data_IF_175995529163
#
_entry.id   IF_175995529163
#
_cell.length_a   1.000
_cell.length_b   1.000
_cell.length_c   1.000
_cell.angle_alpha   90.00
_cell.angle_beta   90.00
_cell.angle_gamma   90.00
#
_symmetry.space_group_name_H-M   'P 1'
#
loop_
_entity.id
_entity.type
_entity.pdbx_description
1 polymer ?
#
# COMPACT_ATOMS: atom_id res chain seq x y z
N UNK A 1 19.12 12.43 2.69
CA UNK A 1 18.44 11.05 2.86
C UNK A 1 20.09 10.43 3.15
N UNK A 2 20.24 9.68 4.48
CA UNK A 2 21.76 9.08 4.21
C UNK A 2 21.84 7.76 2.82
N UNK A 3 23.11 8.05 2.31
CA UNK A 3 23.56 7.64 1.14
C UNK A 3 22.71 5.85 1.00
N UNK A 4 22.71 5.28 2.33
CA UNK A 4 22.50 3.43 2.47
C UNK A 4 21.08 3.45 1.86
N UNK A 5 20.40 4.74 1.54
CA UNK A 5 18.60 4.66 1.21
C UNK A 5 18.50 5.52 -0.01
N UNK A 6 19.88 6.27 0.03
CA UNK A 6 19.64 7.12 -1.64
C UNK A 6 20.45 6.70 -2.51
N UNK A 7 21.60 5.74 -2.65
CA UNK A 7 21.71 5.10 -3.58
C UNK A 7 20.72 3.59 -4.08
N UNK A 8 19.79 3.38 -3.70
CA UNK A 8 18.76 2.54 -3.77
C UNK A 8 17.54 3.36 -5.37
N UNK A 9 17.52 4.76 -5.22
CA UNK A 9 16.47 4.79 -6.04
C UNK A 9 17.12 5.05 -7.37
N UNK A 10 18.98 4.70 -7.81
CA UNK A 10 19.41 4.46 -9.41
C UNK A 10 19.54 3.30 -10.38
N UNK A 11 18.58 2.37 -9.74
CA UNK A 11 18.91 1.42 -10.06
C UNK A 11 17.89 0.41 -10.67
N UNK A 12 17.62 -0.48 -11.52
CA UNK A 12 16.60 -1.03 -11.98
C UNK A 12 15.91 -2.07 -11.00
N UNK A 13 16.36 -2.17 -10.11
CA UNK A 13 15.47 -3.04 -8.88
C UNK A 13 15.74 -2.84 -7.49
N UNK A 14 14.90 -1.72 -7.14
CA UNK A 14 14.84 -1.46 -5.54
C UNK A 14 14.26 -2.16 -5.18
N UNK A 15 13.20 -2.75 -5.83
CA UNK A 15 12.83 -4.08 -4.77
C UNK A 15 13.28 -5.37 -4.78
N UNK A 16 14.85 -5.31 -5.16
CA UNK A 16 15.37 -6.24 -5.00
C UNK A 16 17.01 -6.15 -3.90
N UNK A 17 16.37 -4.78 -3.73
CA UNK A 17 17.72 -4.16 -2.89
C UNK A 17 17.92 -5.04 -1.40
N UNK A 18 18.99 -5.93 -1.88
CA UNK A 18 19.82 -6.45 -0.23
C UNK A 18 20.76 -5.17 0.36
N UNK A 19 20.56 -4.76 1.01
CA UNK A 19 21.89 -4.01 1.86
C UNK A 19 22.21 -4.30 3.30
N UNK A 20 23.74 -4.12 3.35
CA UNK A 20 24.40 -4.69 4.07
C UNK A 20 24.82 -3.89 5.30
N UNK A 21 24.17 -3.70 6.18
CA UNK A 21 24.24 -2.86 7.78
C UNK A 21 24.65 -3.76 8.88
N UNK A 22 26.30 -3.04 9.18
CA UNK A 22 26.65 -4.46 10.41
C UNK A 22 27.01 -5.41 9.77
N UNK A 23 27.30 -5.76 8.50
CA UNK A 23 27.58 -7.29 8.12
C UNK A 23 26.29 -8.01 8.13
N UNK A 24 24.92 -7.48 7.82
CA UNK A 24 24.10 -7.88 8.11
C UNK A 24 23.07 -7.61 7.01
N UNK A 25 22.55 -8.77 5.55
CA UNK A 25 21.89 -8.51 4.29
C UNK A 25 20.58 -8.25 4.94
N UNK A 26 20.17 -6.97 4.57
CA UNK A 26 18.50 -6.65 5.18
C UNK A 26 17.64 -6.59 3.90
N UNK A 27 16.48 -7.03 3.45
CA UNK A 27 15.64 -7.42 2.71
C UNK A 27 14.54 -6.29 2.91
N UNK A 28 14.87 -5.04 2.38
CA UNK A 28 13.69 -4.36 1.80
C UNK A 28 12.89 -4.88 0.76
N UNK A 29 11.77 -5.47 1.34
CA UNK A 29 10.64 -5.74 0.40
C UNK A 29 9.70 -4.78 0.44
N UNK A 30 10.01 -3.37 0.00
CA UNK A 30 9.09 -1.83 0.15
C UNK A 30 8.41 -2.57 -1.21
N UNK A 31 6.73 -2.45 -0.67
CA UNK A 31 5.83 -2.34 -2.04
C UNK A 31 5.82 -1.36 -2.22
N UNK A 32 5.87 -0.70 -3.56
CA UNK A 32 5.89 0.50 -4.19
C UNK A 32 7.70 0.41 -4.24
N UNK A 33 8.41 0.16 -5.09
CA UNK A 33 9.78 0.50 -5.76
C UNK A 33 9.95 1.73 -6.64
N UNK A 34 10.82 2.57 -5.66
CA UNK A 34 11.16 4.38 -6.34
C UNK A 34 12.04 4.33 -7.94
N UNK A 35 11.72 3.22 -8.30
CA UNK A 35 12.79 3.52 -10.08
C UNK A 35 12.14 4.82 -10.63
N UNK A 36 13.25 5.12 -10.73
CA UNK A 36 13.02 6.58 -11.54
C UNK A 36 11.94 6.14 -13.35
N UNK A 37 12.22 4.55 -13.48
CA UNK A 37 11.90 3.80 -14.88
C UNK A 37 10.71 3.45 -14.85
N UNK A 38 10.11 3.04 -13.81
CA UNK A 38 8.39 2.80 -13.62
C UNK A 38 7.37 3.57 -12.78
N UNK A 39 8.15 3.94 -12.08
CA UNK A 39 7.25 4.80 -10.55
C UNK A 39 7.61 5.74 -10.08
N UNK A 40 6.77 7.05 -10.04
CA UNK A 40 6.93 8.10 -9.67
C UNK A 40 5.86 7.98 -8.29
N UNK A 41 6.64 7.21 -7.14
CA UNK A 41 6.28 6.86 -5.94
C UNK A 41 6.31 8.31 -4.94
N UNK A 42 5.90 8.75 -4.49
CA UNK A 42 6.14 9.48 -3.04
C UNK A 42 6.22 8.99 -1.60
N UNK A 43 7.36 9.30 -1.46
CA UNK A 43 7.66 8.65 0.17
C UNK A 43 7.67 9.84 1.08
N UNK A 44 7.22 10.14 2.19
CA UNK A 44 7.78 10.93 3.19
C UNK A 44 9.33 10.40 3.93
N UNK A 45 10.01 9.45 3.40
CA UNK A 45 11.24 9.58 4.23
C UNK A 45 12.23 9.47 3.04
N UNK A 46 11.99 9.01 1.73
CA UNK A 46 12.44 9.36 0.53
C UNK A 46 12.77 10.53 -0.12
N UNK A 47 13.12 11.77 0.21
CA UNK A 47 13.86 13.23 -0.40
C UNK A 47 13.84 13.09 -1.79
N UNK A 48 13.90 11.60 -2.46
CA UNK A 48 14.98 11.26 -3.41
C UNK A 48 13.55 11.17 -4.73
N UNK A 49 12.24 11.40 -4.77
CA UNK A 49 11.44 11.94 -5.49
C UNK A 49 11.79 13.37 -5.60
N UNK A 50 11.74 14.01 -6.82
CA UNK A 50 12.08 14.80 -7.02
C UNK A 50 11.54 15.51 -8.36
N UNK A 51 10.31 16.71 -7.77
CA UNK A 51 9.66 16.72 -9.47
C UNK A 51 10.90 16.45 -10.51
N UNK A 52 10.86 16.98 -12.04
CA UNK A 52 11.77 17.53 -12.42
C UNK A 52 12.12 19.32 -12.53
N UNK A 53 12.39 19.81 -11.62
CA UNK A 53 12.90 20.73 -10.88
C UNK A 53 13.28 21.88 -12.02
N UNK A 54 14.56 21.34 -12.82
CA UNK A 54 15.33 22.18 -14.21
C UNK A 54 14.12 22.37 -15.28
N UNK A 55 13.18 21.43 -15.44
CA UNK A 55 12.10 22.27 -15.95
C UNK A 55 10.85 23.26 -15.75
N UNK A 56 10.84 22.91 -14.41
CA UNK A 56 10.12 23.99 -13.65
C UNK A 56 10.99 25.39 -13.24
N UNK A 57 12.00 25.75 -13.29
CA UNK A 57 12.95 26.74 -13.33
C UNK A 57 12.93 27.60 -14.84
N UNK A 58 12.60 26.90 -15.82
CA UNK A 58 12.82 27.94 -16.90
C UNK A 58 12.34 28.94 -17.45
N UNK A 59 10.91 29.00 -17.25
CA UNK A 59 9.36 29.86 -17.55
C UNK A 59 8.23 29.31 -17.42
N UNK A 60 7.58 30.44 -16.85
CA UNK A 60 6.40 30.03 -15.76
C UNK A 60 5.27 29.14 -16.95
N UNK A 61 5.47 29.33 -18.56
CA UNK A 61 4.91 28.48 -19.71
C UNK A 61 5.71 27.09 -19.27
N UNK A 62 6.94 26.95 -19.53
CA UNK A 62 7.13 25.65 -19.52
C UNK A 62 6.90 25.38 -18.25
N UNK A 63 6.64 25.45 -16.83
CA UNK A 63 6.87 25.13 -15.65
C UNK A 63 5.36 24.37 -15.73
N UNK A 64 4.60 25.14 -16.15
CA UNK A 64 2.85 24.92 -16.12
C UNK A 64 2.41 23.43 -17.09
N UNK A 65 3.39 23.87 -18.39
CA UNK A 65 3.28 22.19 -18.87
C UNK A 65 3.78 21.65 -18.09
N UNK A 66 4.93 21.42 -17.94
CA UNK A 66 5.53 20.30 -17.49
C UNK A 66 4.76 20.15 -16.37
N UNK A 67 4.23 20.49 -15.30
CA UNK A 67 3.48 20.02 -14.17
C UNK A 67 2.46 19.78 -14.82
N UNK A 68 1.52 19.77 -16.12
CA UNK A 68 0.67 19.18 -16.62
C UNK A 68 0.71 17.84 -17.06
N UNK A 69 1.98 17.73 -17.61
CA UNK A 69 2.61 16.41 -18.58
C UNK A 69 2.73 15.42 -17.00
N UNK A 70 3.31 16.12 -15.98
CA UNK A 70 4.08 15.12 -15.17
C UNK A 70 2.76 14.30 -14.39
N UNK A 71 2.32 15.84 -13.63
CA UNK A 71 0.77 15.00 -13.07
C UNK A 71 -0.76 14.10 -13.50
N UNK A 72 -0.52 14.40 -15.01
CA UNK A 72 -1.51 13.75 -16.06
C UNK A 72 -1.16 12.36 -16.69
N UNK A 73 0.23 11.97 -16.76
CA UNK A 73 0.84 10.98 -17.45
C UNK A 73 1.82 10.43 -16.69
N UNK A 74 1.35 10.39 -15.15
CA UNK A 74 2.44 9.39 -14.28
C UNK A 74 1.25 9.11 -13.27
N UNK A 75 2.00 7.63 -13.04
CA UNK A 75 0.73 7.29 -11.94
C UNK A 75 1.45 7.31 -10.74
N UNK A 76 1.24 8.14 -9.55
CA UNK A 76 1.22 8.25 -8.19
C UNK A 76 1.13 6.87 -7.89
N UNK A 77 2.17 6.85 -6.52
CA UNK A 77 2.02 5.32 -5.51
C UNK A 77 2.24 5.95 -4.25
N UNK A 78 1.27 5.96 -3.29
CA UNK A 78 1.28 6.15 -1.82
C UNK A 78 1.03 5.93 -1.21
N UNK A 79 2.48 5.19 -0.29
CA UNK A 79 2.64 3.96 0.43
C UNK A 79 2.58 4.61 1.91
N UNK A 80 1.53 3.50 3.06
CA UNK A 80 1.28 4.77 4.25
C UNK A 80 2.26 3.72 5.39
N UNK A 81 3.21 2.67 4.63
CA UNK A 81 4.54 2.03 5.42
C UNK A 81 5.34 2.89 6.32
N UNK A 82 5.41 4.16 6.39
CA UNK A 82 6.02 5.38 7.52
C UNK A 82 5.45 6.10 7.70
N UNK A 83 4.29 6.20 7.80
CA UNK A 83 3.65 7.57 8.61
C UNK A 83 3.89 7.54 9.95
N UNK A 84 4.46 6.30 10.80
CA UNK A 84 4.93 6.17 11.88
C UNK A 84 6.76 6.64 11.39
N UNK A 85 7.31 7.57 12.17
CA UNK A 85 8.44 7.81 12.17
C UNK A 85 9.70 6.43 12.55
N UNK A 86 9.01 5.12 12.94
CA UNK A 86 9.62 4.08 12.87
C UNK A 86 8.93 3.30 11.97
N UNK A 87 8.96 2.80 11.25
CA UNK A 87 8.63 1.64 9.75
C UNK A 87 8.69 0.48 10.62
N UNK A 88 9.75 0.31 11.35
CA UNK A 88 9.93 -1.14 12.72
C UNK A 88 8.22 -0.58 13.82
N UNK A 89 7.83 0.30 13.77
CA UNK A 89 6.22 -0.73 14.99
C UNK A 89 5.00 -0.74 14.14
N UNK A 90 4.85 -0.26 13.12
CA UNK A 90 4.05 -0.99 12.19
C UNK A 90 4.45 -2.81 11.78
N UNK A 91 6.11 -2.63 11.45
CA UNK A 91 6.43 -3.54 11.89
C UNK A 91 7.69 -4.29 12.25
N UNK A 92 7.93 -4.30 13.37
CA UNK A 92 8.27 -4.74 15.14
C UNK A 92 9.19 -6.62 14.67
N UNK A 93 9.50 -6.56 13.53
CA UNK A 93 9.16 -8.06 12.86
C UNK A 93 10.40 -8.53 11.76
N UNK A 94 10.75 -7.02 11.02
CA UNK A 94 11.76 -7.20 9.66
C UNK A 94 13.17 -6.14 10.40
N UNK A 95 13.07 -5.90 11.36
CA UNK A 95 14.19 -5.52 11.93
C UNK A 95 14.85 -7.08 12.84
N UNK A 96 15.85 -7.33 12.18
CA UNK A 96 16.33 -8.61 12.89
C UNK A 96 15.64 -9.56 12.46
N UNK A 97 15.47 -10.37 11.34
CA UNK A 97 15.64 -11.72 10.83
C UNK A 97 16.97 -11.33 10.73
N UNK A 98 17.75 -11.91 11.61
CA UNK A 98 19.47 -12.53 11.52
C UNK A 98 18.97 -13.82 10.72
N UNK A 99 19.05 -13.68 9.55
CA UNK A 99 19.51 -15.03 8.59
C UNK A 99 21.35 -14.87 8.17
N UNK A 100 21.68 -15.27 9.72
CA UNK A 100 23.06 -15.63 9.60
C UNK A 100 23.15 -16.80 8.13
N UNK A 101 24.11 -16.30 6.99
CA UNK A 101 24.22 -17.44 5.95
C UNK A 101 25.01 -18.76 6.84
N UNK A 102 24.35 -18.86 8.01
CA UNK A 102 25.28 -19.94 8.78
C UNK A 102 24.76 -20.57 9.67
N UNK A 103 24.30 -21.57 10.15
CA UNK A 103 23.42 -22.31 10.28
C UNK A 103 23.61 -22.11 11.83
N UNK A 104 24.13 -21.70 13.28
CA UNK A 104 23.76 -21.77 14.19
C UNK A 104 24.10 -20.72 15.67
N UNK A 105 22.83 -19.41 14.73
CA UNK A 105 22.42 -18.31 15.82
C UNK A 105 21.22 -17.42 15.40
N UNK A 106 20.01 -18.41 15.99
CA UNK A 106 18.81 -17.70 16.34
C UNK A 106 18.41 -17.27 17.54
N UNK A 107 17.80 -16.26 17.49
CA UNK A 107 16.97 -15.86 18.59
C UNK A 107 17.63 -14.40 19.01
N UNK A 108 17.61 -13.33 19.14
CA UNK A 108 17.70 -12.30 19.95
C UNK A 108 16.35 -11.77 21.23
N UNK A 109 16.49 -12.13 22.19
CA UNK A 109 15.30 -12.44 23.14
C UNK A 109 14.69 -11.10 23.31
N UNK A 110 15.71 -9.75 23.30
CA UNK A 110 14.81 -8.60 23.26
C UNK A 110 13.55 -8.15 22.78
N UNK A 111 13.61 -9.02 21.23
CA UNK A 111 12.80 -8.55 20.29
C UNK A 111 11.37 -9.05 19.50
N UNK A 112 11.39 -10.26 20.30
CA UNK A 112 10.29 -11.63 20.71
C UNK A 112 9.05 -10.63 21.45
N UNK A 113 9.45 -9.89 22.05
CA UNK A 113 8.34 -9.34 23.15
C UNK A 113 8.03 -7.46 22.98
N UNK A 114 8.35 -7.61 22.15
CA UNK A 114 7.69 -6.18 21.47
C UNK A 114 6.39 -6.46 21.55
N UNK A 115 5.24 -5.54 21.94
CA UNK A 115 3.45 -5.86 21.54
C UNK A 115 3.44 -4.73 20.22
N UNK A 116 3.17 -5.54 19.32
CA UNK A 116 2.40 -4.39 18.06
C UNK A 116 1.77 -2.93 18.73
N UNK A 117 1.97 -1.93 18.09
CA UNK A 117 1.31 -0.85 19.11
C UNK A 117 -0.05 -1.24 18.87
N UNK A 118 -0.73 -0.71 19.73
CA UNK A 118 -2.22 -1.10 19.81
C UNK A 118 -3.37 0.33 19.32
N UNK A 119 -2.89 1.04 18.30
CA UNK A 119 -3.50 2.05 17.35
C UNK A 119 -2.59 2.10 16.68
N UNK A 120 -2.90 2.97 15.44
CA UNK A 120 -2.59 3.37 14.06
C UNK A 120 -1.26 4.60 14.61
N UNK A 121 -0.26 4.27 13.86
CA UNK A 121 0.94 5.46 14.97
C UNK A 121 1.24 6.76 14.39
N UNK A 122 0.59 7.28 13.63
CA UNK A 122 0.52 8.23 12.91
C UNK A 122 -0.59 9.40 12.98
N UNK A 123 -0.50 10.53 12.88
CA UNK A 123 -1.32 11.25 13.23
C UNK A 123 -2.32 11.71 11.66
N UNK A 124 -1.48 11.47 10.48
CA UNK A 124 -2.33 11.63 9.13
C UNK A 124 -1.68 10.38 8.20
N UNK A 125 -2.45 9.86 7.72
CA UNK A 125 -2.30 9.15 6.69
C UNK A 125 -1.10 9.87 5.32
N UNK A 126 -0.44 8.69 4.69
CA UNK A 126 0.70 9.30 3.60
C UNK A 126 -0.15 10.14 2.49
N UNK A 127 -1.14 9.27 2.19
CA UNK A 127 -2.00 9.97 1.30
C UNK A 127 -2.80 11.47 1.56
N UNK A 128 -3.10 11.77 2.78
CA UNK A 128 -3.12 13.30 2.99
C UNK A 128 -2.58 14.16 2.86
N UNK A 129 -0.85 13.44 3.40
CA UNK A 129 0.48 15.00 3.20
C UNK A 129 0.37 14.67 2.00
N UNK A 130 0.67 13.74 0.76
CA UNK A 130 0.40 14.03 -0.80
C UNK A 130 -0.38 14.68 -0.90
N UNK A 131 -1.48 14.69 -1.06
CA UNK A 131 -2.58 15.41 -1.60
C UNK A 131 -2.62 16.69 -1.13
N UNK A 132 -1.95 16.69 0.29
CA UNK A 132 -2.10 18.56 1.04
C UNK A 132 -1.41 19.48 0.59
N UNK A 133 0.08 18.64 0.79
CA UNK A 133 1.29 19.35 1.08
C UNK A 133 2.19 18.91 -0.19
N UNK A 134 2.03 17.93 -0.88
CA UNK A 134 3.45 17.50 -2.17
C UNK A 134 2.69 18.04 -4.07
N UNK A 135 1.67 17.87 -3.89
CA UNK A 135 0.71 18.61 -4.46
C UNK A 135 0.02 19.58 -5.18
N UNK A 136 0.54 20.54 -5.49
CA UNK A 136 0.52 21.66 -5.79
C UNK A 136 -1.17 21.68 -6.24
N UNK A 137 -1.70 22.87 -4.61
CA UNK A 137 -3.07 23.00 -5.53
C UNK A 137 -3.71 22.94 -6.97
N UNK A 138 -3.42 23.99 -7.31
CA UNK A 138 -3.65 23.97 -8.95
C UNK A 138 -3.16 22.67 -9.97
N UNK A 139 -2.54 21.82 -9.44
CA UNK A 139 -2.23 20.32 -10.10
C UNK A 139 -2.78 19.49 -9.86
N UNK A 140 -3.80 19.43 -8.80
CA UNK A 140 -4.88 18.17 -8.64
C UNK A 140 -5.94 17.99 -9.18
N UNK A 141 -6.48 18.82 -9.79
CA UNK A 141 -6.96 18.50 -11.54
C UNK A 141 -6.22 17.82 -12.49
N UNK A 142 -5.02 17.64 -12.60
CA UNK A 142 -3.88 16.98 -13.58
C UNK A 142 -4.01 15.39 -13.22
N UNK A 143 -4.17 15.40 -12.09
CA UNK A 143 -3.92 13.65 -11.29
C UNK A 143 -5.04 13.09 -12.37
N UNK A 144 -4.49 11.97 -12.99
CA UNK A 144 -5.21 10.42 -13.92
C UNK A 144 -4.98 9.27 -12.92
N UNK A 145 -3.99 8.75 -12.31
CA UNK A 145 -4.14 7.68 -11.27
C UNK A 145 -3.15 8.19 -10.19
N UNK A 146 -4.07 7.24 -9.34
CA UNK A 146 -3.65 7.58 -7.48
C UNK A 146 -3.45 5.89 -7.34
N UNK A 147 -2.43 5.44 -6.87
CA UNK A 147 -2.87 4.59 -5.97
C UNK A 147 -2.75 4.61 -4.55
N UNK A 148 -3.04 4.47 -3.51
CA UNK A 148 -2.82 4.70 -2.11
C UNK A 148 -2.89 2.73 -1.67
N UNK A 149 -1.51 2.82 -0.62
CA UNK A 149 -1.15 1.01 -0.42
C UNK A 149 -0.87 1.45 1.05
N UNK A 150 -1.99 0.72 2.02
CA UNK A 150 -1.78 0.49 2.89
C UNK A 150 -1.02 -0.90 3.22
N UNK A 151 -0.25 -1.22 4.49
CA UNK A 151 0.68 -1.75 4.71
C UNK A 151 -0.44 -2.82 5.33
N UNK A 152 0.08 -4.42 5.27
CA UNK A 152 -0.85 -5.31 6.09
C UNK A 152 -0.41 -4.76 7.85
N UNK A 153 -1.02 -3.91 7.84
CA UNK A 153 -1.56 -3.80 9.29
C UNK A 153 -2.22 -4.66 10.53
N UNK A 154 -1.85 -4.98 11.41
CA UNK A 154 -2.58 -5.73 12.56
C UNK A 154 -4.05 -5.01 12.87
N UNK A 155 -4.90 -6.31 13.30
CA UNK A 155 -6.07 -5.84 13.54
C UNK A 155 -5.92 -4.38 14.63
N UNK A 156 -5.01 -4.84 15.49
CA UNK A 156 -5.45 -3.38 16.65
C UNK A 156 -4.54 -2.10 15.92
N UNK A 157 -4.10 -1.75 14.91
CA UNK A 157 -3.36 -0.69 14.06
C UNK A 157 -3.83 -0.14 13.47
N UNK A 158 -5.31 -0.55 12.73
CA UNK A 158 -5.86 0.50 12.21
C UNK A 158 -6.82 1.73 13.15
N UNK A 159 -6.97 2.74 12.63
CA UNK A 159 -7.53 3.95 13.30
C UNK A 159 -8.83 3.38 13.59
N UNK A 160 -9.45 4.00 14.95
CA UNK A 160 -10.69 4.28 14.86
C UNK A 160 -11.27 5.57 14.39
N UNK A 161 -12.50 5.62 14.72
CA UNK A 161 -13.55 6.89 14.32
C UNK A 161 -13.04 8.16 14.84
N UNK A 162 -12.71 7.49 16.02
CA UNK A 162 -11.90 9.16 16.58
C UNK A 162 -10.54 9.35 16.39
N UNK A 163 -9.98 8.66 15.73
CA UNK A 163 -8.49 8.83 15.62
C UNK A 163 -7.84 10.06 14.66
N UNK A 164 -6.63 10.74 15.06
CA UNK A 164 -6.58 12.34 14.31
C UNK A 164 -6.25 12.01 12.68
N UNK A 165 -5.70 10.65 12.32
CA UNK A 165 -5.61 9.88 11.29
C UNK A 165 -6.73 9.79 10.18
N UNK A 166 -7.90 9.55 10.93
CA UNK A 166 -9.30 9.19 9.43
C UNK A 166 -10.08 10.83 9.93
N UNK A 167 -9.84 11.58 10.73
CA UNK A 167 -10.29 12.64 10.73
C UNK A 167 -9.73 13.56 9.46
N UNK A 168 -7.91 13.17 9.95
CA UNK A 168 -7.29 14.75 8.61
C UNK A 168 -7.70 13.64 7.60
N UNK A 169 -8.34 12.23 7.27
CA UNK A 169 -8.73 11.72 5.99
C UNK A 169 -9.88 12.41 5.77
N UNK A 170 -10.75 12.18 6.25
CA UNK A 170 -12.03 12.76 5.99
C UNK A 170 -11.91 14.16 5.47
N UNK A 171 -11.35 15.06 6.24
CA UNK A 171 -10.93 16.33 5.86
C UNK A 171 -10.26 16.64 4.66
N UNK A 172 -9.25 15.78 4.54
CA UNK A 172 -9.02 15.53 3.30
C UNK A 172 -9.81 15.27 2.20
N UNK A 173 -10.16 14.22 2.02
CA UNK A 173 -11.16 13.97 0.95
C UNK A 173 -12.25 15.24 0.81
N UNK A 174 -12.78 15.85 1.83
CA UNK A 174 -13.65 16.57 1.49
C UNK A 174 -13.19 18.02 0.88
N UNK A 175 -12.22 18.23 1.09
CA UNK A 175 -11.66 19.85 0.61
C UNK A 175 -10.28 18.87 -0.90
N UNK A 176 -9.98 17.59 -0.92
CA UNK A 176 -9.68 17.51 -2.48
C UNK A 176 -11.10 17.29 -3.76
N UNK A 177 -12.09 16.78 -2.73
CA UNK A 177 -13.42 16.55 -3.85
C UNK A 177 -13.78 17.65 -4.70
N UNK A 178 -13.34 19.32 -4.90
CA UNK A 178 -13.36 20.27 -5.40
C UNK A 178 -12.43 20.72 -6.59
N UNK A 179 -11.02 20.03 -6.24
CA UNK A 179 -10.03 20.40 -7.12
C UNK A 179 -9.45 19.54 -7.81
N UNK A 180 -9.51 17.95 -7.47
CA UNK A 180 -9.48 16.64 -8.28
C UNK A 180 -10.60 16.33 -9.23
N UNK A 181 -10.51 16.30 -10.48
CA UNK A 181 -10.60 15.71 -11.85
C UNK A 181 -11.10 14.14 -11.80
N UNK A 182 -12.46 14.29 -11.05
CA UNK A 182 -12.84 13.01 -10.49
C UNK A 182 -13.31 12.08 -11.68
N UNK A 183 -14.06 12.58 -12.82
CA UNK A 183 -13.95 11.72 -14.12
C UNK A 183 -13.06 11.82 -14.79
N UNK A 184 -11.88 12.08 -14.31
CA UNK A 184 -10.71 11.32 -15.22
C UNK A 184 -9.86 10.93 -14.20
N UNK A 185 -10.50 10.79 -13.28
CA UNK A 185 -9.22 10.00 -11.89
C UNK A 185 -9.48 8.55 -12.12
N UNK A 186 -8.31 7.76 -12.09
CA UNK A 186 -8.65 5.78 -11.63
C UNK A 186 -7.86 5.65 -10.58
N UNK A 187 -8.64 5.73 -9.04
CA UNK A 187 -8.09 5.23 -7.81
C UNK A 187 -8.23 3.51 -8.14
N UNK A 188 -6.90 3.29 -7.01
CA UNK A 188 -6.95 2.27 -6.85
C UNK A 188 -6.43 2.20 -4.97
N UNK A 189 -6.95 1.28 -4.35
CA UNK A 189 -6.62 1.28 -3.20
C UNK A 189 -6.34 -0.28 -2.64
N UNK A 190 -5.00 -0.07 -2.35
CA UNK A 190 -4.30 -1.54 -2.01
C UNK A 190 -4.14 -1.85 -0.25
N UNK A 191 -5.18 -2.70 0.26
CA UNK A 191 -4.91 -3.26 1.86
C UNK A 191 -3.89 -4.97 1.66
N UNK A 192 -2.76 -4.39 1.80
CA UNK A 192 -1.96 -5.02 1.16
C UNK A 192 -2.06 -6.69 1.77
N UNK A 193 -1.50 -7.73 1.35
CA UNK A 193 -1.29 -8.94 2.25
C UNK A 193 0.05 -9.25 2.93
N UNK A 194 0.79 -9.83 3.66
CA UNK A 194 1.60 -10.23 3.45
C UNK A 194 1.78 -11.76 2.98
N UNK A 195 2.59 -11.43 1.53
CA UNK A 195 2.95 -12.90 1.21
C UNK A 195 4.41 -13.82 1.81
N UNK A 196 5.14 -13.20 3.09
CA UNK A 196 5.97 -13.67 2.96
C UNK A 196 5.84 -15.02 3.47
N UNK A 197 6.76 -16.02 3.50
CA UNK A 197 7.03 -17.26 3.84
C UNK A 197 7.09 -17.15 4.87
N UNK A 198 6.52 -18.72 6.24
CA UNK A 198 7.40 -18.63 7.61
C UNK A 198 8.49 -19.34 7.69
N UNK A 199 9.40 -18.75 8.28
CA UNK A 199 8.55 -17.97 10.17
C UNK A 199 9.05 -16.45 10.26
N UNK A 200 9.08 -15.59 9.13
CA UNK A 200 9.11 -14.09 9.23
C UNK A 200 7.83 -13.53 9.55
N UNK A 201 6.97 -13.90 10.43
CA UNK A 201 5.22 -13.59 10.31
C UNK A 201 5.77 -13.41 11.82
N UNK A 202 4.91 -11.67 12.18
CA UNK A 202 5.94 -11.52 13.42
C UNK A 202 4.18 -11.62 14.46
N UNK A 203 3.25 -10.90 13.86
CA UNK A 203 2.08 -11.13 14.05
C UNK A 203 1.67 -12.98 14.25
N UNK A 204 1.36 -12.98 15.21
CA UNK A 204 0.45 -14.60 15.29
C UNK A 204 -0.59 -14.71 14.31
N UNK A 205 -0.70 -14.22 13.10
CA UNK A 205 -1.72 -13.99 12.58
C UNK A 205 -2.24 -15.34 11.81
N UNK A 206 -1.33 -16.81 12.35
CA UNK A 206 -2.14 -18.05 12.14
C UNK A 206 -2.83 -18.40 12.95
N UNK A 207 -3.36 -17.32 14.01
CA UNK A 207 -4.32 -16.94 15.11
C UNK A 207 -5.21 -16.03 15.17
N UNK A 208 -5.68 -15.48 14.02
CA UNK A 208 -6.22 -14.44 13.82
C UNK A 208 -7.88 -14.79 14.16
N UNK A 209 -8.33 -14.36 15.05
CA UNK A 209 -9.69 -14.41 15.76
C UNK A 209 -10.92 -14.38 14.55
N UNK A 210 -12.00 -14.72 14.43
CA UNK A 210 -13.45 -14.05 13.64
C UNK A 210 -13.12 -12.29 14.17
N UNK A 211 -13.06 -12.15 15.38
CA UNK A 211 -13.71 -10.86 15.82
C UNK A 211 -12.25 -10.10 15.16
N UNK A 212 -11.21 -10.22 15.36
CA UNK A 212 -9.64 -9.62 14.56
C UNK A 212 -9.78 -9.67 13.44
N UNK A 213 -10.10 -10.09 12.53
CA UNK A 213 -10.46 -9.90 11.14
C UNK A 213 -11.20 -9.19 10.76
N UNK A 214 -12.44 -9.25 11.53
CA UNK A 214 -13.93 -8.25 11.19
C UNK A 214 -13.15 -6.60 11.47
N UNK A 215 -12.12 -6.47 12.59
CA UNK A 215 -11.62 -5.59 13.02
C UNK A 215 -10.89 -4.73 11.82
N UNK A 216 -10.07 -5.72 11.10
CA UNK A 216 -9.30 -5.46 9.89
C UNK A 216 -10.10 -5.36 8.83
N UNK A 217 -11.41 -5.74 8.57
CA UNK A 217 -12.32 -5.43 7.73
C UNK A 217 -13.07 -3.90 7.82
N UNK A 218 -12.92 -3.36 9.20
CA UNK A 218 -13.81 -2.66 9.68
C UNK A 218 -13.12 -1.32 9.68
N UNK A 219 -11.22 -1.30 9.51
CA UNK A 219 -10.60 -0.65 9.17
C UNK A 219 -10.36 -0.42 7.78
N UNK A 220 -10.74 -1.42 7.34
CA UNK A 220 -10.73 -0.60 5.45
C UNK A 220 -12.08 0.04 5.81
N UNK A 221 -13.17 -0.49 5.83
CA UNK A 221 -14.82 0.19 5.45
C UNK A 221 -14.58 1.75 5.72
N UNK A 222 -13.44 1.78 7.19
CA UNK A 222 -13.27 3.52 7.45
C UNK A 222 -12.64 4.68 6.60
N UNK A 223 -11.52 3.63 5.55
CA UNK A 223 -11.04 4.19 4.72
C UNK A 223 -11.70 4.89 3.18
N UNK A 224 -12.22 3.49 3.57
CA UNK A 224 -13.15 3.31 2.44
C UNK A 224 -14.14 4.47 2.52
N UNK A 225 -15.15 4.79 3.42
CA UNK A 225 -16.10 5.66 3.42
C UNK A 225 -16.19 6.85 3.07
N UNK A 226 -14.95 7.78 3.27
CA UNK A 226 -14.95 9.26 2.98
C UNK A 226 -14.54 9.14 1.26
N UNK A 227 -14.33 8.02 0.34
CA UNK A 227 -14.05 7.77 -0.75
C UNK A 227 -15.35 7.72 -1.83
N UNK A 228 -16.42 7.63 -0.80
CA UNK A 228 -17.38 7.13 -1.87
C UNK A 228 -18.53 8.63 -2.48
N UNK A 229 -18.01 9.61 -1.50
CA UNK A 229 -18.17 10.91 -2.62
C UNK A 229 -17.69 11.33 -3.63
N UNK A 230 -16.42 10.77 -4.22
CA UNK A 230 -15.65 10.45 -5.53
C UNK A 230 -16.80 10.06 -6.62
N UNK A 231 -16.75 8.83 -5.94
CA UNK A 231 -17.85 8.12 -7.10
C UNK A 231 -18.75 8.61 -7.08
N UNK A 232 -19.86 9.28 -6.60
CA UNK A 232 -21.04 10.23 -6.55
C UNK A 232 -20.43 11.55 -7.89
N UNK A 233 -19.52 11.94 -7.20
CA UNK A 233 -19.06 13.24 -8.60
C UNK A 233 -18.09 12.49 -9.93
N UNK A 234 -18.64 11.30 -9.99
CA UNK A 234 -18.48 10.50 -11.38
C UNK A 234 -17.09 10.01 -11.44
N UNK A 235 -16.61 9.28 -10.60
CA UNK A 235 -14.84 8.78 -10.23
C UNK A 235 -14.72 8.00 -11.87
N UNK A 236 -14.00 8.16 -12.50
CA UNK A 236 -13.74 7.77 -13.56
C UNK A 236 -13.55 5.91 -13.69
N UNK A 237 -12.80 5.01 -12.61
CA UNK A 237 -12.65 4.20 -12.30
C UNK A 237 -12.19 3.78 -10.49
N UNK A 238 -11.88 2.65 -10.33
CA UNK A 238 -11.74 2.50 -8.98
C UNK A 238 -11.27 0.77 -9.21
N UNK A 239 -10.40 0.74 -8.17
CA UNK A 239 -9.53 -0.40 -7.76
C UNK A 239 -9.70 -1.06 -6.57
N UNK A 240 -10.18 -2.29 -5.94
CA UNK A 240 -9.34 -2.50 -5.05
C UNK A 240 -8.78 -3.52 -4.97
N UNK A 241 -7.96 -4.12 -4.07
CA UNK A 241 -6.82 -5.08 -3.92
C UNK A 241 -7.01 -5.61 -2.46
N UNK A 242 -7.73 -6.13 -1.70
CA UNK A 242 -7.87 -6.29 -0.41
C UNK A 242 -7.26 -7.85 0.00
N UNK A 243 -6.33 -7.80 1.10
CA UNK A 243 -6.24 -9.27 1.22
C UNK A 243 -7.58 -9.51 2.65
N UNK A 244 -7.55 -10.90 2.43
CA UNK A 244 -8.31 -11.19 3.12
C UNK A 244 -8.23 -11.83 4.76
N UNK A 245 -8.25 -11.48 5.57
CA UNK A 245 -7.62 -11.17 6.59
C UNK A 245 -7.27 -12.91 7.05
N UNK A 246 -8.21 -13.48 6.89
CA UNK A 246 -8.09 -14.89 7.60
C UNK A 246 -7.01 -15.83 6.71
N UNK A 247 -6.55 -15.35 5.42
CA UNK A 247 -6.06 -16.66 4.95
C UNK A 247 -4.64 -17.14 5.05
N UNK A 248 -4.68 -16.36 6.43
CA UNK A 248 -3.11 -17.03 7.36
C UNK A 248 -3.51 -18.10 8.72
N UNK A 249 -4.82 -18.13 8.82
CA UNK A 249 -5.34 -19.00 10.05
C UNK A 249 -4.51 -20.14 10.17
N UNK A 250 -4.09 -20.58 10.80
CA UNK A 250 -3.59 -22.23 10.88
C UNK A 250 -4.72 -23.62 10.88
N UNK A 251 -5.75 -23.41 10.96
CA UNK A 251 -6.72 -24.91 10.62
C UNK A 251 -6.16 -25.30 8.60
N UNK A 252 -5.79 -24.22 8.15
CA UNK A 252 -5.84 -24.03 6.76
C UNK A 252 -4.42 -24.78 6.63
N UNK A 253 -3.38 -24.59 7.40
CA UNK A 253 -1.63 -25.33 6.99
C UNK A 253 -1.49 -26.31 7.97
N UNK A 254 -1.73 -26.67 9.42
CA UNK A 254 -1.25 -28.13 10.14
C UNK A 254 -2.10 -29.40 9.78
N UNK A 255 -3.46 -29.12 8.97
CA UNK A 255 -4.30 -30.39 8.64
C UNK A 255 -3.78 -31.16 7.93
N UNK A 256 -2.74 -30.74 6.33
CA UNK A 256 -2.30 -31.64 5.29
C UNK A 256 -0.76 -31.29 5.13
N UNK A 257 -0.16 -33.05 5.38
CA UNK A 257 0.68 -32.97 4.17
C UNK A 257 0.32 -33.27 2.82
N UNK A 258 0.21 -32.28 1.98
CA UNK A 258 -0.10 -32.41 0.31
C UNK A 258 -0.28 -31.31 -0.23
N UNK A 259 0.68 -30.77 -1.55
CA UNK A 259 0.96 -29.53 -2.20
C UNK A 259 0.01 -29.31 -3.37
N UNK A 260 -1.20 -30.29 -3.51
CA UNK A 260 -2.44 -30.51 -4.15
C UNK A 260 -3.60 -29.64 -3.54
N UNK A 261 -3.36 -29.15 -1.98
CA UNK A 261 -4.12 -28.39 -0.99
C UNK A 261 -3.67 -26.69 -1.30
N UNK A 262 -2.69 -26.53 -1.57
CA UNK A 262 -2.14 -25.15 -1.35
C UNK A 262 -2.53 -24.34 -2.64
N UNK A 263 -2.69 -25.04 -3.90
CA UNK A 263 -3.59 -24.08 -5.10
C UNK A 263 -5.12 -24.09 -4.74
N UNK A 264 -5.78 -25.10 -4.00
CA UNK A 264 -6.91 -24.77 -3.87
C UNK A 264 -7.56 -23.80 -2.69
N UNK A 265 -6.42 -23.93 -1.69
CA UNK A 265 -6.54 -22.72 -0.73
C UNK A 265 -5.88 -21.24 -1.38
N UNK A 266 -4.95 -21.25 -2.50
CA UNK A 266 -4.97 -20.02 -2.91
C UNK A 266 -6.18 -19.28 -3.59
N UNK A 267 -6.43 -20.23 -4.39
CA UNK A 267 -7.87 -19.55 -5.67
C UNK A 267 -8.70 -19.67 -4.21
N UNK A 268 -9.01 -20.47 -2.95
CA UNK A 268 -10.48 -20.09 -2.39
C UNK A 268 -9.89 -18.29 -1.71
N UNK A 269 -8.61 -18.47 -1.18
CA UNK A 269 -8.37 -17.21 -0.96
C UNK A 269 -8.41 -16.19 -1.70
N UNK A 270 -7.66 -16.31 -2.79
CA UNK A 270 -8.33 -15.58 -4.13
C UNK A 270 -9.94 -15.08 -4.23
N UNK A 271 -11.03 -16.34 -4.14
CA UNK A 271 -12.19 -15.59 -4.57
C UNK A 271 -12.65 -14.54 -3.24
N UNK A 272 -12.23 -15.13 -2.27
CA UNK A 272 -12.92 -14.03 -1.01
C UNK A 272 -12.37 -12.74 -1.08
N UNK A 273 -11.01 -12.86 -1.92
CA UNK A 273 -10.40 -11.26 -2.45
C UNK A 273 -11.09 -10.77 -3.03
N UNK A 274 -11.80 -11.11 -4.33
CA UNK A 274 -12.37 -11.38 -5.09
C UNK A 274 -14.03 -10.27 -4.55
N UNK A 275 -14.62 -10.99 -3.53
CA UNK A 275 -15.83 -10.51 -3.02
C UNK A 275 -15.75 -9.16 -2.73
N UNK A 276 -14.76 -9.03 -2.11
CA UNK A 276 -14.26 -7.58 -1.32
C UNK A 276 -13.81 -6.89 -1.68
N UNK A 277 -12.90 -6.84 -2.71
CA UNK A 277 -13.03 -6.12 -4.09
C UNK A 277 -13.76 -5.67 -4.44
N UNK A 278 -15.06 -6.44 -5.00
CA UNK A 278 -16.61 -6.13 -5.51
C UNK A 278 -16.64 -5.59 -4.54
N UNK A 279 -16.92 -5.73 -3.56
CA UNK A 279 -18.02 -4.87 -2.77
C UNK A 279 -17.37 -3.29 -2.39
N UNK A 280 -16.14 -3.88 -2.42
CA UNK A 280 -15.37 -2.13 -2.28
C UNK A 280 -15.86 -1.17 -3.93
N UNK A 281 -15.87 -2.28 -4.92
CA UNK A 281 -15.99 -0.96 -6.23
C UNK A 281 -17.32 -0.95 -6.08
N UNK A 282 -18.10 -1.47 -5.66
CA UNK A 282 -19.97 -1.43 -5.71
C UNK A 282 -19.96 0.23 -4.80
N UNK A 283 -19.34 -0.40 -3.38
CA UNK A 283 -19.64 0.64 -2.58
C UNK A 283 -18.65 1.98 -3.02
N UNK A 284 -18.00 2.36 -3.72
CA UNK A 284 -17.61 3.58 -4.29
C UNK A 284 -18.21 4.21 -5.46
N UNK A 285 -18.10 3.40 -6.16
CA UNK A 285 -18.99 3.40 -7.64
C UNK A 285 -20.50 3.42 -7.69
N UNK A 286 -20.81 2.78 -6.67
CA UNK A 286 -22.53 2.60 -6.92
C UNK A 286 -22.84 1.44 -8.36
N UNK A 287 -24.09 2.02 -8.77
CA UNK A 287 -24.34 1.16 -10.39
C UNK A 287 -23.48 1.63 -11.21
N UNK A 288 -22.33 2.20 -11.54
CA UNK A 288 -21.18 2.13 -12.57
C UNK A 288 -20.59 1.21 -12.01
N UNK A 289 -20.44 0.91 -11.25
CA UNK A 289 -19.56 -0.83 -11.04
C UNK A 289 -19.74 -1.82 -12.04
N UNK A 290 -20.89 -2.06 -12.31
CA UNK A 290 -21.33 -2.63 -12.55
C UNK A 290 -21.69 -2.47 -14.28
N UNK A 291 -21.33 -1.41 -14.75
CA UNK A 291 -21.47 -0.75 -16.17
C UNK A 291 -19.91 -0.84 -16.88
N UNK A 292 -18.77 -1.28 -16.12
CA UNK A 292 -17.63 -0.50 -15.97
C UNK A 292 -17.08 -1.74 -16.27
N UNK A 293 -16.98 -2.72 -14.93
CA UNK A 293 -16.84 -4.36 -15.22
C UNK A 293 -17.48 -5.21 -16.42
N UNK A 294 -18.48 -4.72 -17.12
CA UNK A 294 -18.82 -4.80 -18.30
C UNK A 294 -18.20 -4.63 -19.47
N UNK A 295 -18.40 -3.53 -19.55
CA UNK A 295 -17.02 -2.64 -21.16
C UNK A 295 -15.57 -3.07 -20.84
N UNK A 296 -15.19 -3.28 -19.66
CA UNK A 296 -13.37 -3.17 -19.96
C UNK A 296 -12.53 -4.37 -20.25
N UNK A 297 -13.42 -5.86 -20.70
CA UNK A 297 -12.93 -7.17 -21.20
C UNK A 297 -12.21 -7.24 -19.26
N UNK A 298 -11.41 -8.10 -19.47
CA UNK A 298 -9.98 -8.43 -18.46
C UNK A 298 -9.59 -7.24 -17.82
N UNK A 299 -10.08 -6.98 -16.99
CA UNK A 299 -9.09 -5.94 -15.92
C UNK A 299 -7.59 -5.01 -16.29
N UNK A 300 -7.40 -4.32 -16.20
CA UNK A 300 -6.09 -4.05 -16.72
C UNK A 300 -5.16 -4.25 -16.08
N UNK A 301 -4.09 -5.66 -16.17
CA UNK A 301 -3.28 -6.55 -15.56
C UNK A 301 -2.95 -5.26 -14.33
N UNK A 302 -2.95 -6.13 -13.26
CA UNK A 302 -2.45 -5.94 -11.79
C UNK A 302 -1.09 -5.81 -11.80
N UNK A 303 -0.76 -4.31 -11.68
CA UNK A 303 1.03 -4.03 -12.33
C UNK A 303 2.15 -5.07 -11.05
N UNK A 304 1.39 -5.44 -9.81
CA UNK A 304 1.73 -6.16 -8.59
C UNK A 304 1.78 -7.69 -9.05
N UNK A 305 0.67 -8.04 -9.79
CA UNK A 305 1.11 -9.60 -9.77
C UNK A 305 2.60 -10.16 -10.61
N UNK A 306 2.60 -9.52 -11.31
CA UNK A 306 3.84 -10.22 -12.05
C UNK A 306 5.15 -10.53 -11.53
N UNK A 307 5.52 -10.17 -10.21
CA UNK A 307 6.28 -10.87 -9.52
C UNK A 307 6.30 -11.94 -8.24
N UNK A 308 5.27 -12.38 -8.04
CA UNK A 308 4.78 -13.49 -6.87
C UNK A 308 4.36 -14.47 -6.91
N UNK A 309 4.66 -15.14 -8.40
CA UNK A 309 4.79 -16.59 -8.68
C UNK A 309 6.50 -16.93 -8.10
N UNK A 310 6.34 -17.84 -7.10
CA UNK A 310 8.10 -18.19 -6.59
C UNK A 310 7.94 -18.92 -8.42
N UNK A 311 9.28 -18.54 -8.76
CA UNK A 311 10.43 -19.36 -9.73
C UNK A 311 10.45 -20.14 -8.87
N UNK A 312 9.66 -21.49 -9.24
CA UNK A 312 10.51 -22.81 -8.35
C UNK A 312 11.12 -23.27 -9.70
#
# INVERSE_FOLDING_TARGET
CPPALHHGCQFSRCSDRRYIKDGVVVYSGAIGCFCRVRHAAFSSSCRCWAPPTPLFLVSQTLLDDARFVFFSLNRFVVNDTLASHAPYIAFDVFKTIRVPIHDDVWEMPEYIHSKPPNSYPAERFAASQFLRQIVPTNCLGYLRFLEIVFPPYNHACWPHDDHPALQDWVATIDWARNKINTPGLTLRLTMAGFLALPPLYPDERKLVTQAQGDQVLAGCDRILKPLACLGEDGLAQFYADFAWPWKWVRPVYDGHQQLTHHEHLLAWAQSKEEVLNERAGRFILGDRYDRIRRSEGTLEEMPWTIYHTPSY
#
